data_IF_532559901320
#
_entry.id   IF_532559901320
#
_cell.length_a   1.000
_cell.length_b   1.000
_cell.length_c   1.000
_cell.angle_alpha   90.00
_cell.angle_beta   90.00
_cell.angle_gamma   90.00
#
_symmetry.space_group_name_H-M   'P 1'
#
loop_
_entity.id
_entity.type
_entity.pdbx_description
1 polymer ?
#
# COMPACT_ATOMS: atom_id res chain seq x y z
N UNK A 1 8.65 9.05 -4.09
CA UNK A 1 7.20 8.95 -5.05
C UNK A 1 5.46 8.69 -4.19
N UNK A 2 5.17 9.13 -4.87
CA UNK A 2 3.49 8.95 -4.34
C UNK A 2 2.22 8.22 -4.86
N UNK A 3 2.04 7.01 -3.93
CA UNK A 3 1.45 6.07 -4.46
C UNK A 3 0.00 6.08 -3.73
N UNK A 4 -1.40 5.60 -4.59
CA UNK A 4 -2.30 5.70 -4.16
C UNK A 4 -2.49 3.03 -3.94
N UNK A 5 -2.85 2.72 -3.30
CA UNK A 5 -2.78 1.40 -3.37
C UNK A 5 -4.67 0.94 -2.66
N UNK A 6 -5.71 0.01 -3.42
CA UNK A 6 -5.90 -1.04 -2.81
C UNK A 6 -6.21 -2.27 -2.81
N UNK A 7 -6.67 -2.67 -2.15
CA UNK A 7 -6.31 -4.05 -1.99
C UNK A 7 -7.50 -4.34 -0.22
N UNK A 8 -7.56 -6.07 0.01
CA UNK A 8 -8.28 -6.56 0.77
C UNK A 8 -7.81 -7.34 1.99
N UNK A 9 -6.72 -6.07 2.96
CA UNK A 9 -5.80 -6.53 3.84
C UNK A 9 -6.63 -6.59 4.94
N UNK A 10 -5.75 -6.86 6.19
CA UNK A 10 -5.89 -6.66 7.46
C UNK A 10 -5.14 -5.65 8.05
N UNK A 11 -5.01 -4.55 8.93
CA UNK A 11 -4.20 -3.99 9.56
C UNK A 11 -2.75 -3.80 9.52
N UNK A 12 -2.63 -5.77 10.16
CA UNK A 12 -1.19 -5.84 10.17
C UNK A 12 -0.20 -5.89 9.31
N UNK A 13 -1.19 -6.47 8.13
CA UNK A 13 -0.50 -6.71 6.96
C UNK A 13 0.03 -5.56 6.10
N UNK A 14 -0.84 -4.44 6.42
CA UNK A 14 -0.54 -3.38 6.11
C UNK A 14 0.89 -2.15 6.88
N UNK A 15 1.00 -3.16 7.94
CA UNK A 15 2.08 -2.04 8.68
C UNK A 15 3.48 -3.23 8.18
N UNK A 16 3.08 -4.68 7.98
CA UNK A 16 4.17 -4.84 7.87
C UNK A 16 4.84 -4.77 6.52
N UNK A 17 3.71 -4.72 5.12
CA UNK A 17 4.29 -3.97 4.07
C UNK A 17 4.44 -2.83 4.16
N UNK A 18 3.85 -1.49 4.90
CA UNK A 18 4.95 -0.24 5.06
C UNK A 18 6.06 -0.28 5.44
N UNK A 19 6.54 -1.33 6.43
CA UNK A 19 7.87 -1.48 6.57
C UNK A 19 8.71 -2.24 5.78
N UNK A 20 8.02 -2.55 4.58
CA UNK A 20 8.98 -3.42 3.64
C UNK A 20 9.14 -2.43 2.64
N UNK A 21 8.21 -1.93 2.12
CA UNK A 21 8.34 -0.18 0.96
C UNK A 21 9.33 0.66 1.27
N UNK A 22 9.63 0.82 3.12
CA UNK A 22 9.86 2.15 3.82
C UNK A 22 9.57 3.32 3.67
N UNK A 23 7.86 2.91 3.45
CA UNK A 23 6.72 3.98 3.35
C UNK A 23 6.45 5.01 4.37
N UNK A 24 5.90 5.63 4.10
CA UNK A 24 5.35 6.94 5.04
C UNK A 24 3.84 6.71 4.22
N UNK A 25 3.07 6.46 5.59
CA UNK A 25 1.45 6.51 4.95
C UNK A 25 1.13 8.22 4.88
N UNK A 26 0.12 8.85 3.82
CA UNK A 26 -0.12 9.80 3.92
C UNK A 26 -1.69 9.74 4.23
N UNK A 27 -2.19 9.22 3.79
CA UNK A 27 -3.61 9.06 3.55
C UNK A 27 -3.77 7.43 3.90
N UNK A 28 -4.95 6.89 4.72
CA UNK A 28 -5.73 5.59 4.53
C UNK A 28 -7.36 5.55 4.58
N UNK A 29 -7.84 4.86 4.19
CA UNK A 29 -9.34 4.30 4.52
C UNK A 29 -9.02 3.01 5.02
N UNK A 30 -10.24 2.63 5.91
CA UNK A 30 -10.71 1.45 6.59
C UNK A 30 -12.18 1.15 6.20
N UNK A 31 -12.64 0.21 6.81
CA UNK A 31 -13.80 -0.43 6.86
C UNK A 31 -13.62 -1.40 7.75
N UNK A 32 -13.88 -1.48 9.15
CA UNK A 32 -13.91 -2.33 10.44
C UNK A 32 -12.45 -2.14 10.47
N UNK A 33 -12.30 -3.89 10.22
CA UNK A 33 -10.40 -4.73 10.66
C UNK A 33 -9.82 -4.32 9.23
N UNK A 34 -10.17 -4.02 7.88
CA UNK A 34 -10.01 -4.08 6.34
C UNK A 34 -9.38 -2.54 5.92
N UNK A 35 -8.21 -2.58 5.56
CA UNK A 35 -8.33 -1.03 4.85
C UNK A 35 -8.70 -1.77 3.25
N UNK A 36 -9.62 -0.35 2.72
CA UNK A 36 -10.12 -0.21 1.58
C UNK A 36 -8.92 0.22 0.28
N UNK A 37 -8.15 0.98 0.94
CA UNK A 37 -6.93 1.98 0.41
C UNK A 37 -5.95 2.73 1.31
N UNK A 38 -4.91 2.83 0.81
CA UNK A 38 -3.99 3.22 1.30
C UNK A 38 -3.29 4.19 0.52
N UNK A 39 -2.71 5.38 1.21
CA UNK A 39 -2.12 6.37 0.08
C UNK A 39 -0.54 6.70 1.07
N UNK A 40 0.58 6.14 0.54
CA UNK A 40 1.84 6.34 1.03
C UNK A 40 2.97 6.90 0.15
N UNK A 41 4.01 7.57 0.39
CA UNK A 41 5.31 8.08 -0.27
C UNK A 41 6.35 6.70 0.45
N UNK A 42 6.80 6.62 -0.62
CA UNK A 42 7.86 5.69 -0.85
C UNK A 42 9.46 6.38 -1.55
N UNK A 43 10.57 6.10 -1.30
CA UNK A 43 11.90 6.29 -2.27
C UNK A 43 12.59 5.42 -2.45
N UNK A 44 11.62 3.77 -2.69
CA UNK A 44 12.09 2.45 -3.45
C UNK A 44 11.97 2.84 -4.92
N UNK A 45 12.82 1.88 -5.86
CA UNK A 45 11.87 2.17 -6.78
C UNK A 45 10.92 1.35 -7.40
N UNK A 46 10.01 2.14 -8.28
CA UNK A 46 8.41 1.69 -8.77
C UNK A 46 8.49 0.11 -9.15
N UNK A 47 9.50 -0.59 -9.79
CA UNK A 47 9.56 -1.85 -9.55
C UNK A 47 9.94 -3.68 -8.60
N UNK A 48 10.30 -2.68 -7.42
CA UNK A 48 10.38 -2.97 -6.26
C UNK A 48 9.09 -2.92 -5.55
N UNK A 49 8.25 -2.03 -5.04
CA UNK A 49 6.98 -1.37 -5.14
C UNK A 49 6.15 -2.54 -5.58
N UNK A 50 5.96 -2.37 -6.85
CA UNK A 50 5.57 -3.28 -7.60
C UNK A 50 5.15 -4.52 -7.63
N UNK A 51 6.60 -5.17 -7.36
CA UNK A 51 7.04 -6.77 -7.14
C UNK A 51 6.09 -6.75 -4.96
N UNK A 52 6.83 -5.79 -4.38
CA UNK A 52 6.00 -6.21 -3.39
C UNK A 52 4.71 -6.01 -2.64
N UNK A 53 3.91 -5.03 -4.01
CA UNK A 53 2.63 -4.98 -3.78
C UNK A 53 1.74 -6.53 -4.52
N UNK A 54 2.59 -7.04 -5.36
CA UNK A 54 1.76 -8.66 -5.99
C UNK A 54 2.00 -9.26 -4.89
N UNK A 55 3.09 -9.43 -4.06
CA UNK A 55 3.15 -10.44 -2.71
C UNK A 55 2.19 -10.18 -1.52
N UNK A 56 2.10 -8.94 -1.70
CA UNK A 56 0.78 -8.68 -0.98
C UNK A 56 -1.14 -8.57 -1.44
N UNK A 57 -0.86 -8.62 -2.84
CA UNK A 57 -2.26 -8.86 -3.58
C UNK A 57 -2.52 -7.43 -3.62
N UNK A 58 -1.66 -6.50 -3.46
CA UNK A 58 -2.35 -5.04 -3.67
C UNK A 58 -2.61 -4.55 -4.86
N UNK A 59 -3.17 -3.32 -5.44
CA UNK A 59 -2.84 -2.68 -6.63
C UNK A 59 -3.15 -1.52 -6.19
N UNK A 60 -1.84 -0.48 -7.37
CA UNK A 60 -2.16 0.80 -7.90
C UNK A 60 -3.21 1.01 -8.07
N UNK A 61 -4.07 2.19 -7.61
CA UNK A 61 -5.03 2.67 -7.86
C UNK A 61 -4.68 3.72 -8.87
N UNK A 62 -4.80 3.31 -10.11
CA UNK A 62 -4.75 3.97 -11.44
C UNK A 62 -5.83 5.02 -11.06
N UNK A 63 -5.82 6.06 -10.75
CA UNK A 63 -7.32 7.04 -11.20
C UNK A 63 -7.16 7.52 -12.37
N UNK A 64 -8.97 6.78 -12.95
CA UNK A 64 -9.28 7.59 -14.20
C UNK A 64 -9.33 9.03 -13.54
#
# INVERSE_FOLDING_TARGET
MRYKVEGNMHLWGWTDFKEEINGKIIDYKTDKNVICWMEFESNEDFKYIDSVLEDYGLRVNEGN
#
